data_IF_563356667303
#
_entry.id   IF_563356667303
#
_cell.length_a   1.000
_cell.length_b   1.000
_cell.length_c   1.000
_cell.angle_alpha   90.00
_cell.angle_beta   90.00
_cell.angle_gamma   90.00
#
_symmetry.space_group_name_H-M   'P 1'
#
loop_
_entity.id
_entity.type
_entity.pdbx_description
1 polymer ?
#
# COMPACT_ATOMS: atom_id res chain seq x y z
N UNK A 1 -31.28 23.09 -19.04
CA UNK A 1 -31.08 21.41 -18.69
C UNK A 1 -29.50 21.54 -18.34
N UNK A 2 -28.47 22.53 -18.96
CA UNK A 2 -26.73 22.29 -19.09
C UNK A 2 -26.43 22.50 -17.13
N UNK A 3 -27.04 23.83 -16.34
CA UNK A 3 -27.23 23.73 -15.31
C UNK A 3 -27.90 23.17 -14.31
N UNK A 4 -28.50 22.01 -14.17
CA UNK A 4 -28.74 20.91 -13.28
C UNK A 4 -28.34 20.21 -13.40
N UNK A 5 -27.60 19.43 -14.71
CA UNK A 5 -26.73 18.72 -15.01
C UNK A 5 -25.23 19.18 -14.31
N UNK A 6 -24.71 20.46 -14.46
CA UNK A 6 -23.78 20.72 -13.75
C UNK A 6 -23.50 20.61 -12.31
N UNK A 7 -24.68 21.18 -11.60
CA UNK A 7 -25.25 20.97 -10.06
C UNK A 7 -25.17 20.02 -9.50
N UNK A 8 -25.84 18.60 -10.14
CA UNK A 8 -25.78 17.47 -9.93
C UNK A 8 -24.44 16.68 -9.65
N UNK A 9 -23.68 16.67 -11.02
CA UNK A 9 -22.19 16.38 -11.14
C UNK A 9 -21.50 16.85 -10.07
N UNK A 10 -21.84 18.50 -9.92
CA UNK A 10 -21.01 18.85 -8.59
C UNK A 10 -21.10 18.38 -7.24
N UNK A 11 -22.68 18.26 -6.81
CA UNK A 11 -23.21 17.16 -5.98
C UNK A 11 -22.80 16.19 -5.64
N UNK A 12 -22.39 15.07 -6.45
CA UNK A 12 -22.23 14.09 -6.80
C UNK A 12 -20.32 13.47 -5.79
N UNK A 13 -19.76 14.68 -5.94
CA UNK A 13 -18.70 14.68 -5.29
C UNK A 13 -19.21 14.66 -3.75
N UNK A 14 -20.00 14.62 -3.11
CA UNK A 14 -20.24 14.50 -1.49
C UNK A 14 -20.44 13.10 -1.56
N UNK A 15 -21.02 12.23 -2.15
CA UNK A 15 -21.10 10.90 -2.46
C UNK A 15 -19.57 10.04 -2.00
N UNK A 16 -18.05 10.89 -2.38
CA UNK A 16 -17.38 10.36 -1.96
C UNK A 16 -16.71 10.37 -0.01
N UNK A 17 -17.81 11.43 0.60
CA UNK A 17 -16.88 11.66 1.60
C UNK A 17 -17.57 10.42 2.53
N UNK A 18 -18.55 9.59 2.73
CA UNK A 18 -19.26 8.32 2.96
C UNK A 18 -18.05 7.42 3.07
N UNK A 19 -17.48 7.47 1.55
CA UNK A 19 -16.11 6.44 1.38
C UNK A 19 -15.10 6.64 2.64
N UNK A 20 -14.47 7.55 2.39
CA UNK A 20 -13.45 8.31 3.18
C UNK A 20 -13.96 7.98 4.88
N UNK A 21 -15.03 8.03 5.20
CA UNK A 21 -15.36 7.99 7.03
C UNK A 21 -15.03 6.49 6.83
N UNK A 22 -15.85 5.81 5.79
CA UNK A 22 -14.94 3.97 6.05
C UNK A 22 -14.02 3.54 6.57
N UNK A 23 -13.14 4.15 5.22
CA UNK A 23 -11.81 4.32 5.01
C UNK A 23 -11.17 4.33 6.40
N UNK A 24 -11.54 5.85 6.79
CA UNK A 24 -10.96 6.42 8.55
C UNK A 24 -11.51 5.07 9.38
N UNK A 25 -12.72 4.53 9.84
CA UNK A 25 -13.09 3.68 10.67
C UNK A 25 -12.33 1.89 10.15
N UNK A 26 -11.75 2.01 8.82
CA UNK A 26 -10.72 1.02 8.45
C UNK A 26 -9.73 1.22 9.34
N UNK A 27 -8.69 2.13 9.07
CA UNK A 27 -7.55 2.93 9.84
C UNK A 27 -7.90 2.63 11.57
N UNK A 28 -8.65 2.96 11.95
CA UNK A 28 -9.30 2.91 12.99
C UNK A 28 -9.34 0.77 13.68
N UNK A 29 -9.63 0.21 12.70
CA UNK A 29 -9.91 -1.47 12.75
C UNK A 29 -8.23 -1.94 12.94
N UNK A 30 -7.63 -1.54 11.62
CA UNK A 30 -6.07 -1.94 11.66
C UNK A 30 -5.34 -1.28 12.85
N UNK A 31 -5.26 -0.21 13.65
CA UNK A 31 -4.53 0.16 14.56
C UNK A 31 -4.86 -0.93 15.45
N UNK A 32 -5.88 -1.12 15.72
CA UNK A 32 -6.71 -1.95 17.11
C UNK A 32 -5.91 -3.49 16.67
N UNK A 33 -6.22 -3.82 15.52
CA UNK A 33 -5.52 -5.16 15.36
C UNK A 33 -4.04 -5.47 15.51
N UNK A 34 -3.52 -4.16 14.83
CA UNK A 34 -1.63 -3.97 15.45
C UNK A 34 -1.81 -4.05 16.92
N UNK A 35 -2.44 -3.32 17.92
CA UNK A 35 -2.24 -3.18 19.23
C UNK A 35 -2.73 -4.29 20.01
N UNK A 36 -3.65 -5.62 19.30
CA UNK A 36 -3.76 -6.88 19.69
C UNK A 36 -2.56 -7.93 19.28
N UNK A 37 -2.21 -7.66 18.00
CA UNK A 37 -0.79 -8.38 17.72
C UNK A 37 0.21 -8.17 18.20
N UNK A 38 0.43 -7.12 18.83
CA UNK A 38 1.46 -6.85 19.58
C UNK A 38 1.40 -7.44 21.12
N UNK A 39 0.06 -7.04 21.74
CA UNK A 39 0.02 -7.47 22.77
C UNK A 39 -0.21 -8.95 22.80
N UNK A 40 -0.47 -9.91 21.80
CA UNK A 40 -0.30 -11.42 21.54
C UNK A 40 1.68 -11.71 21.19
N UNK A 41 2.08 -10.62 20.62
CA UNK A 41 3.60 -11.00 20.45
C UNK A 41 4.17 -11.25 21.77
N UNK A 42 3.64 -9.94 23.18
CA UNK A 42 4.49 -9.63 24.14
C UNK A 42 4.27 -10.56 25.28
N UNK A 43 2.73 -11.14 25.06
CA UNK A 43 2.34 -12.24 25.71
C UNK A 43 2.55 -13.58 25.69
N UNK A 44 3.35 -13.86 24.47
CA UNK A 44 4.03 -15.80 23.77
C UNK A 44 5.78 -15.07 24.36
N UNK A 45 6.15 -14.35 24.47
CA UNK A 45 7.68 -13.87 24.57
C UNK A 45 8.59 -14.58 25.20
N UNK A 46 8.04 -15.14 27.00
CA UNK A 46 8.34 -16.30 27.77
C UNK A 46 8.77 -17.80 27.03
N UNK A 47 7.97 -17.96 25.86
CA UNK A 47 8.03 -19.36 25.13
C UNK A 47 7.75 -19.20 24.08
N UNK A 48 8.01 -18.05 23.07
CA UNK A 48 8.28 -18.06 21.65
C UNK A 48 9.85 -18.55 21.52
N UNK A 49 10.03 -18.71 20.11
CA UNK A 49 11.27 -19.22 19.30
C UNK A 49 11.91 -17.42 18.56
N UNK A 50 13.16 -17.74 18.01
CA UNK A 50 13.13 -16.29 17.63
C UNK A 50 12.60 -16.26 15.85
N UNK A 51 12.50 -17.42 15.37
CA UNK A 51 11.37 -17.68 14.43
C UNK A 51 10.20 -16.95 14.53
N UNK A 52 9.42 -17.02 15.29
CA UNK A 52 8.23 -16.54 15.82
C UNK A 52 8.33 -15.31 16.28
N UNK A 53 9.59 -14.48 17.02
CA UNK A 53 10.06 -13.43 17.30
C UNK A 53 9.93 -12.47 15.37
N UNK A 54 10.62 -12.89 15.07
CA UNK A 54 10.88 -12.56 13.02
C UNK A 54 9.72 -12.71 12.68
N UNK A 55 9.04 -13.78 12.74
CA UNK A 55 7.48 -13.57 12.41
C UNK A 55 6.09 -12.59 12.49
N UNK A 56 6.33 -12.15 14.09
CA UNK A 56 5.81 -11.04 14.56
C UNK A 56 5.35 -9.88 14.30
N UNK A 57 6.88 -9.78 14.25
CA UNK A 57 7.60 -8.45 13.91
C UNK A 57 7.32 -8.35 12.71
N UNK A 58 7.17 -9.02 11.87
CA UNK A 58 6.69 -9.17 10.03
C UNK A 58 5.39 -8.84 9.95
N UNK A 59 4.39 -9.31 10.43
CA UNK A 59 2.96 -9.03 10.62
C UNK A 59 2.71 -7.74 11.32
N UNK A 60 3.25 -7.10 12.49
CA UNK A 60 3.41 -5.45 12.64
C UNK A 60 4.00 -4.57 11.57
N UNK A 61 5.00 -5.09 11.02
CA UNK A 61 5.47 -4.18 9.68
C UNK A 61 4.36 -4.08 9.02
N UNK A 62 3.71 -5.16 8.32
CA UNK A 62 2.90 -5.21 7.47
C UNK A 62 1.65 -4.78 7.42
N UNK A 63 0.98 -4.62 9.15
CA UNK A 63 0.01 -3.78 9.53
C UNK A 63 0.38 -2.37 9.45
N UNK A 64 1.56 -2.19 9.63
CA UNK A 64 2.03 -0.40 9.80
C UNK A 64 2.11 0.06 8.18
N UNK A 65 2.63 -0.61 7.33
CA UNK A 65 2.23 -0.41 5.96
C UNK A 65 1.10 -0.60 5.29
N UNK A 66 0.32 -1.45 5.24
CA UNK A 66 -1.06 -1.07 5.38
C UNK A 66 -1.72 0.04 5.23
N UNK A 67 -1.25 0.42 7.27
CA UNK A 67 -2.53 1.88 7.53
C UNK A 67 -1.32 2.92 7.06
N UNK A 68 -0.26 2.77 6.41
CA UNK A 68 0.09 4.09 6.18
C UNK A 68 -0.27 4.33 4.50
N UNK A 69 -0.58 3.04 3.82
CA UNK A 69 -0.74 3.40 2.71
C UNK A 69 -2.41 4.04 2.57
N UNK A 70 -3.12 3.21 3.68
CA UNK A 70 -4.61 3.60 3.50
C UNK A 70 -5.17 5.55 4.19
N UNK A 71 -3.57 6.22 4.69
CA UNK A 71 -3.65 7.26 5.14
C UNK A 71 -3.27 8.41 3.79
N UNK A 72 -2.54 7.65 3.00
CA UNK A 72 -2.41 8.22 1.71
C UNK A 72 -3.24 8.41 0.83
N UNK A 73 -4.33 7.28 0.82
CA UNK A 73 -5.64 7.09 -0.15
C UNK A 73 -6.48 7.89 0.97
N UNK A 74 -6.55 8.04 1.91
CA UNK A 74 -7.66 8.54 2.45
C UNK A 74 -7.48 10.18 1.98
N UNK A 75 -6.27 10.82 2.57
CA UNK A 75 -5.70 12.10 2.06
C UNK A 75 -5.63 12.89 0.70
N UNK A 76 -5.31 11.90 0.04
CA UNK A 76 -5.08 12.17 -1.76
C UNK A 76 -6.83 11.79 -2.32
N UNK A 77 -7.36 11.20 -1.86
CA UNK A 77 -8.76 10.68 -2.62
C UNK A 77 -9.58 12.42 -1.94
N UNK A 78 -9.65 12.36 -0.45
CA UNK A 78 -10.10 13.56 -0.05
C UNK A 78 -10.06 15.07 -0.81
N UNK A 79 -9.19 15.20 -0.90
CA UNK A 79 -8.21 16.45 -1.65
C UNK A 79 -8.97 16.79 -3.01
N UNK A 80 -8.32 15.31 -3.90
CA UNK A 80 -8.67 15.35 -4.96
C UNK A 80 -10.17 15.84 -5.29
N UNK A 81 -10.89 14.84 -4.71
CA UNK A 81 -12.86 14.57 -5.41
C UNK A 81 -13.62 15.89 -3.95
N UNK A 82 -12.71 15.65 -2.92
CA UNK A 82 -13.90 16.26 -1.78
C UNK A 82 -13.63 17.86 -1.37
N UNK A 83 -12.69 17.71 -1.25
CA UNK A 83 -12.10 19.65 -0.83
C UNK A 83 -10.60 19.31 -0.94
N UNK A 84 -9.76 20.28 -1.47
CA UNK A 84 -8.69 20.80 -0.69
C UNK A 84 -8.39 20.98 0.67
N UNK A 85 -7.76 20.81 1.70
CA UNK A 85 -8.11 21.06 2.78
C UNK A 85 -6.52 22.54 3.01
N UNK A 86 -6.98 23.86 3.15
CA UNK A 86 -6.65 24.66 3.01
C UNK A 86 -6.16 25.14 4.56
N UNK A 87 -5.04 23.93 4.54
CA UNK A 87 -4.31 24.02 6.01
C UNK A 87 -3.11 25.20 5.47
N UNK A 88 -3.49 26.20 5.45
CA UNK A 88 -2.66 27.93 4.98
C UNK A 88 -2.01 28.25 5.85
N UNK A 89 -1.67 27.76 6.73
CA UNK A 89 -0.28 28.26 8.12
C UNK A 89 0.40 27.26 8.92
N UNK A 90 0.20 26.11 8.80
CA UNK A 90 1.32 25.23 9.88
C UNK A 90 2.51 24.67 9.15
N UNK A 91 3.82 24.44 10.08
CA UNK A 91 4.96 24.04 9.56
C UNK A 91 5.11 22.45 9.41
N UNK A 92 3.65 21.74 9.63
CA UNK A 92 4.00 20.51 9.62
C UNK A 92 3.41 19.44 8.31
N UNK A 93 3.20 19.86 7.39
CA UNK A 93 2.92 19.78 5.59
C UNK A 93 4.16 18.88 5.49
N UNK A 94 4.11 17.53 5.28
CA UNK A 94 4.78 16.38 5.10
C UNK A 94 4.89 16.59 4.03
N UNK A 95 6.04 16.33 3.12
CA UNK A 95 6.70 16.39 1.61
C UNK A 95 6.15 15.94 0.97
N UNK A 96 5.36 14.94 0.93
CA UNK A 96 4.86 13.93 0.37
C UNK A 96 3.41 14.67 -0.59
N UNK A 97 2.75 15.77 0.00
CA UNK A 97 2.27 16.84 -0.79
C UNK A 97 1.64 17.05 -2.10
N UNK A 98 2.96 16.90 -2.70
CA UNK A 98 3.54 17.73 -4.37
C UNK A 98 3.17 16.59 -5.44
N UNK A 99 3.36 15.63 -5.26
CA UNK A 99 2.72 14.63 -6.81
C UNK A 99 3.10 13.37 -6.02
N UNK A 100 1.75 12.59 -5.33
CA UNK A 100 1.60 11.35 -5.17
C UNK A 100 1.84 10.38 -6.54
N UNK A 101 2.62 10.14 -6.78
CA UNK A 101 3.27 9.75 -8.23
C UNK A 101 1.99 8.15 -8.47
N UNK A 102 1.02 8.16 -9.19
CA UNK A 102 0.32 6.76 -8.74
C UNK A 102 0.89 5.72 -9.33
N UNK A 103 2.07 5.80 -10.51
CA UNK A 103 2.92 4.81 -10.43
C UNK A 103 4.43 4.02 -9.27
N UNK A 104 4.55 5.54 -8.41
CA UNK A 104 5.40 4.99 -7.66
C UNK A 104 4.71 4.18 -6.40
N UNK A 105 3.31 4.62 -6.36
CA UNK A 105 2.48 4.09 -5.33
C UNK A 105 2.10 2.55 -5.47
N UNK A 106 1.75 2.47 -7.26
CA UNK A 106 2.25 0.81 -7.25
C UNK A 106 3.11 0.03 -7.18
N UNK A 107 4.25 0.29 -7.64
CA UNK A 107 5.59 -0.06 -7.31
C UNK A 107 5.86 -0.78 -5.59
N UNK A 108 5.45 0.77 -5.02
CA UNK A 108 5.67 0.34 -3.55
C UNK A 108 4.53 -0.66 -3.01
N UNK A 109 3.25 -1.02 -3.97
CA UNK A 109 1.87 -1.83 -3.06
C UNK A 109 3.17 -3.16 -3.49
N UNK A 110 3.36 -3.12 -4.99
CA UNK A 110 3.63 -5.08 -5.26
C UNK A 110 5.33 -5.01 -4.26
N UNK A 111 5.69 -4.41 -4.69
CA UNK A 111 6.94 -4.49 -3.71
C UNK A 111 6.98 -5.15 -2.38
N UNK A 112 5.89 -4.72 -1.51
CA UNK A 112 5.13 -4.98 -0.88
C UNK A 112 4.44 -6.64 -0.60
N UNK A 113 3.42 -6.80 -1.21
CA UNK A 113 3.28 -7.91 -1.64
C UNK A 113 3.85 -9.09 -1.75
N UNK A 114 5.14 -8.80 -2.74
CA UNK A 114 6.53 -9.46 -3.26
C UNK A 114 7.11 -9.93 -1.43
N UNK A 115 7.56 -9.20 -1.01
CA UNK A 115 8.03 -9.27 0.32
C UNK A 115 7.68 -10.44 1.28
N UNK A 116 6.03 -9.75 1.63
CA UNK A 116 5.27 -10.38 2.60
C UNK A 116 5.06 -11.98 2.39
N UNK A 117 5.01 -12.05 0.85
CA UNK A 117 4.52 -13.68 0.20
C UNK A 117 5.85 -14.26 0.14
N UNK A 118 7.63 -13.72 0.12
CA UNK A 118 8.41 -14.41 0.27
C UNK A 118 8.98 -14.76 1.89
N UNK A 119 8.49 -14.07 2.80
CA UNK A 119 8.55 -13.86 4.08
C UNK A 119 7.81 -15.36 4.84
N UNK A 120 6.51 -15.23 3.66
CA UNK A 120 5.51 -16.58 4.06
C UNK A 120 6.18 -17.92 3.73
N UNK A 121 6.80 -18.12 2.73
CA UNK A 121 7.51 -18.96 2.19
C UNK A 121 8.46 -19.48 3.01
N UNK A 122 9.53 -18.64 3.22
CA UNK A 122 10.79 -19.10 4.70
C UNK A 122 9.75 -19.30 5.77
N UNK A 123 8.82 -19.05 5.96
CA UNK A 123 7.88 -19.59 7.52
C UNK A 123 7.78 -21.20 6.78
N UNK A 124 7.22 -21.18 5.76
CA UNK A 124 6.74 -22.62 4.85
C UNK A 124 7.98 -23.44 5.38
N UNK A 125 9.19 -22.86 5.10
CA UNK A 125 10.81 -23.34 4.73
C UNK A 125 11.31 -24.02 5.63
N UNK A 126 11.23 -23.50 7.15
CA UNK A 126 11.59 -23.60 8.28
C UNK A 126 10.64 -24.74 9.18
N UNK A 127 9.34 -24.99 8.73
CA UNK A 127 8.05 -25.93 9.14
C UNK A 127 8.13 -26.69 8.03
N UNK A 128 8.92 -27.59 6.88
CA UNK A 128 8.37 -27.65 5.79
C UNK A 128 8.44 -29.79 5.84
N UNK A 129 8.37 -29.83 7.02
CA UNK A 129 7.46 -31.24 7.24
C UNK A 129 5.76 -31.39 7.89
N UNK A 130 6.13 -30.32 8.07
CA UNK A 130 4.05 -29.91 8.43
C UNK A 130 3.00 -29.58 7.27
N UNK A 131 3.91 -29.60 6.05
CA UNK A 131 3.27 -29.21 4.62
C UNK A 131 3.55 -29.85 4.22
N UNK A 132 2.38 -30.16 3.09
CA UNK A 132 2.23 -31.35 1.75
C UNK A 132 3.37 -30.64 0.52
N UNK A 133 3.97 -31.67 0.22
CA UNK A 133 5.38 -31.21 -0.54
C UNK A 133 4.22 -30.68 -1.92
N UNK A 134 2.98 -31.20 -2.58
CA UNK A 134 2.28 -30.18 -3.46
C UNK A 134 2.01 -28.41 -2.98
N UNK A 135 1.72 -28.42 -2.10
CA UNK A 135 0.65 -27.12 -1.31
C UNK A 135 2.64 -26.10 -1.18
N UNK A 136 3.46 -26.80 -0.81
CA UNK A 136 4.92 -25.90 -0.97
C UNK A 136 4.61 -25.14 -2.56
N UNK A 137 4.98 -26.73 -3.41
CA UNK A 137 4.96 -26.04 -4.77
C UNK A 137 4.19 -25.01 -5.18
N UNK A 138 2.83 -25.12 -4.92
CA UNK A 138 1.78 -23.85 -4.91
C UNK A 138 2.09 -22.68 -4.75
N UNK A 139 2.53 -22.65 -3.05
CA UNK A 139 2.96 -21.17 -2.77
C UNK A 139 4.38 -20.76 -3.45
N UNK A 140 5.03 -21.84 -3.54
CA UNK A 140 6.45 -21.52 -4.45
C UNK A 140 5.87 -20.58 -5.97
N UNK A 141 4.92 -21.25 -6.49
CA UNK A 141 4.43 -21.24 -8.03
C UNK A 141 4.23 -19.83 -8.07
N UNK A 142 3.31 -19.46 -7.06
CA UNK A 142 2.42 -18.14 -6.64
C UNK A 142 3.23 -16.93 -6.54
N UNK A 143 4.23 -17.03 -5.88
CA UNK A 143 5.34 -16.76 -4.99
C UNK A 143 6.03 -15.97 -6.25
N UNK A 144 6.41 -16.73 -7.19
CA UNK A 144 7.42 -16.64 -8.78
C UNK A 144 6.51 -15.88 -9.69
N UNK A 145 4.99 -15.88 -9.07
CA UNK A 145 3.64 -15.25 -10.31
C UNK A 145 4.33 -14.04 -10.02
N UNK A 146 4.36 -13.64 -8.40
CA UNK A 146 3.67 -12.41 -8.13
C UNK A 146 5.17 -11.47 -8.46
N UNK A 147 6.65 -12.27 -8.24
CA UNK A 147 8.39 -11.51 -8.36
C UNK A 147 7.98 -10.77 -10.05
N UNK A 148 7.46 -11.83 -10.45
CA UNK A 148 7.70 -11.71 -12.17
C UNK A 148 6.47 -10.42 -12.52
N UNK A 149 5.08 -10.66 -11.75
CA UNK A 149 4.51 -9.53 -12.04
C UNK A 149 4.91 -8.12 -11.43
N UNK A 150 5.54 -8.01 -10.62
CA UNK A 150 6.18 -6.64 -10.02
C UNK A 150 7.15 -6.00 -10.90
N UNK A 151 8.40 -7.10 -11.21
CA UNK A 151 9.16 -6.93 -12.61
C UNK A 151 8.89 -6.42 -13.40
N UNK A 152 8.08 -7.10 -13.88
CA UNK A 152 7.23 -6.33 -15.09
C UNK A 152 6.49 -4.77 -15.14
N UNK A 153 5.60 -4.73 -13.90
CA UNK A 153 5.16 -3.48 -13.80
C UNK A 153 6.36 -2.55 -13.33
N UNK A 154 7.61 -2.78 -12.68
CA UNK A 154 8.30 -1.95 -12.84
C UNK A 154 9.21 -1.51 -14.20
N UNK A 155 9.25 -2.53 -15.03
CA UNK A 155 9.49 -2.15 -16.65
C UNK A 155 8.71 -1.67 -16.81
N UNK A 156 7.33 -1.20 -17.20
CA UNK A 156 6.84 -0.71 -17.88
C UNK A 156 7.07 0.70 -17.17
N UNK A 157 7.15 0.99 -15.99
CA UNK A 157 7.25 2.29 -15.64
C UNK A 157 8.37 2.58 -15.71
N UNK A 158 9.64 1.85 -16.07
CA UNK A 158 10.97 2.41 -16.44
C UNK A 158 11.09 2.85 -17.67
N UNK A 159 10.42 2.06 -18.34
CA UNK A 159 9.76 2.75 -20.23
C UNK A 159 9.06 3.87 -20.29
N UNK A 160 8.15 3.70 -19.31
CA UNK A 160 7.34 5.00 -19.44
C UNK A 160 7.86 6.15 -19.26
N UNK A 161 8.90 6.13 -18.41
CA UNK A 161 9.81 7.69 -17.73
C UNK A 161 10.63 7.52 -19.02
N UNK A 162 11.30 6.66 -19.07
CA UNK A 162 12.66 7.25 -19.98
C UNK A 162 12.17 8.08 -21.51
N UNK A 163 10.56 7.37 -22.18
CA UNK A 163 10.13 7.90 -23.07
C UNK A 163 9.33 9.27 -22.55
N UNK A 164 8.88 10.00 -21.75
CA UNK A 164 8.88 11.09 -21.19
C UNK A 164 10.34 12.13 -21.32
N UNK A 165 11.31 11.48 -20.76
CA UNK A 165 12.62 12.52 -20.35
C UNK A 165 12.93 12.80 -22.08
N UNK A 166 13.19 12.01 -22.93
CA UNK A 166 13.96 11.78 -24.29
C UNK A 166 12.74 12.88 -25.06
N UNK A 167 11.28 13.27 -24.53
CA UNK A 167 10.67 14.16 -25.12
C UNK A 167 10.93 15.48 -25.27
N UNK A 168 11.00 15.33 -23.22
CA UNK A 168 11.72 16.83 -22.97
C UNK A 168 12.87 17.67 -22.96
N UNK A 169 14.11 16.37 -23.32
CA UNK A 169 15.18 16.75 -24.01
C UNK A 169 15.07 17.29 -25.36
N UNK A 170 14.76 17.18 -25.86
CA UNK A 170 14.16 17.46 -27.64
C UNK A 170 13.53 19.10 -27.87
N UNK A 171 12.71 19.05 -26.67
CA UNK A 171 11.92 20.47 -26.78
C UNK A 171 12.49 21.34 -26.10
N UNK A 172 13.87 21.00 -25.57
CA UNK A 172 14.68 22.48 -24.86
C UNK A 172 15.60 22.64 -25.55
N UNK A 173 15.73 21.99 -26.84
CA UNK A 173 16.80 22.44 -28.07
C UNK A 173 16.38 22.86 -29.25
N UNK A 174 14.84 22.90 -29.26
CA UNK A 174 14.27 24.19 -30.13
C UNK A 174 13.55 25.67 -29.67
#
# INVERSE_FOLDING_TARGET
MERLLERSLFASRWMMAPIYVGLALSLLILLWVFALELWHLIGILPVMTVNDAVLGVLALIDLSLAANLLLIVIFSGYENFVSRMDLSEHEDRPEWQGEVDFSALKLKLVASIVAISGIHLLKVFMDVGKYAPEQIRWMVVIHLVFVVSGVLLAAMDWIASHGKTLKKAKASQA
#
